data_IF_268170357601
#
_entry.id   IF_268170357601
#
_cell.length_a   1.000
_cell.length_b   1.000
_cell.length_c   1.000
_cell.angle_alpha   90.00
_cell.angle_beta   90.00
_cell.angle_gamma   90.00
#
_symmetry.space_group_name_H-M   'P 1'
#
loop_
_entity.id
_entity.type
_entity.pdbx_description
1 polymer ?
#
# COMPACT_ATOMS: atom_id res chain seq x y z
N UNK A 1 8.05 1.87 21.90
CA UNK A 1 6.84 1.14 20.83
C UNK A 1 5.74 1.43 21.24
N UNK A 2 4.32 1.51 20.51
CA UNK A 2 3.62 1.25 20.76
C UNK A 2 2.50 -0.17 21.58
N UNK A 3 2.27 -0.10 22.65
CA UNK A 3 1.54 -1.60 23.01
C UNK A 3 0.26 -1.81 22.03
N UNK A 4 0.41 -2.91 21.98
CA UNK A 4 -1.32 -3.67 21.61
C UNK A 4 -2.46 -2.92 21.98
N UNK A 5 -2.78 -3.04 23.16
CA UNK A 5 -3.82 -2.61 24.20
C UNK A 5 -3.65 -0.73 23.36
N UNK A 6 -2.77 -0.11 23.52
CA UNK A 6 -2.55 1.86 23.29
C UNK A 6 -2.77 1.22 21.66
N UNK A 7 -2.64 0.57 20.78
CA UNK A 7 -3.70 0.61 19.37
C UNK A 7 -4.83 -0.17 19.43
N UNK A 8 -5.19 -1.02 19.57
CA UNK A 8 -6.46 -1.05 20.38
C UNK A 8 -7.51 -0.03 20.29
N UNK A 9 -6.95 1.11 21.18
CA UNK A 9 -7.63 1.91 21.53
C UNK A 9 -8.14 2.67 21.14
N UNK A 10 -7.63 3.29 19.76
CA UNK A 10 -7.72 4.16 18.67
C UNK A 10 -8.73 4.04 18.09
N UNK A 11 -9.62 4.99 17.83
CA UNK A 11 -10.38 5.13 16.78
C UNK A 11 -10.50 4.92 15.99
N UNK A 12 -11.11 3.61 14.74
CA UNK A 12 -10.94 3.15 13.71
C UNK A 12 -11.38 4.43 12.46
N UNK A 13 -9.84 4.27 12.07
CA UNK A 13 -9.80 5.27 10.32
C UNK A 13 -10.66 4.00 9.49
N UNK A 14 -10.29 2.78 9.36
CA UNK A 14 -10.50 2.24 8.21
C UNK A 14 -11.49 0.96 9.18
N UNK A 15 -12.96 1.49 8.22
CA UNK A 15 -14.20 0.30 9.26
C UNK A 15 -14.51 -0.63 8.62
N UNK A 16 -15.24 -1.65 9.27
CA UNK A 16 -15.72 -3.19 8.84
C UNK A 16 -16.89 -2.97 8.27
N UNK A 17 -17.29 -3.56 7.75
CA UNK A 17 -18.34 -3.52 6.51
C UNK A 17 -18.13 -3.84 5.09
N UNK A 18 -16.85 -3.18 4.71
CA UNK A 18 -16.21 -3.59 3.54
C UNK A 18 -16.50 -4.82 2.87
N UNK A 19 -16.84 -5.30 1.56
CA UNK A 19 -16.85 -6.19 0.33
C UNK A 19 -15.89 -7.29 0.44
N UNK A 20 -14.33 -7.22 1.24
CA UNK A 20 -13.31 -8.14 0.92
C UNK A 20 -13.15 -9.32 1.24
N UNK A 21 -12.32 -9.65 0.35
CA UNK A 21 -12.44 -11.48 1.13
C UNK A 21 -11.92 -11.85 2.08
N UNK A 22 -12.54 -12.95 3.05
CA UNK A 22 -11.74 -13.07 4.51
C UNK A 22 -10.40 -13.61 4.65
N UNK A 23 -9.97 -12.60 5.37
CA UNK A 23 -8.14 -13.33 5.40
C UNK A 23 -7.59 -11.69 4.19
N UNK A 24 -8.20 -10.79 3.67
CA UNK A 24 -7.57 -10.18 2.54
C UNK A 24 -6.39 -8.91 3.06
N UNK A 25 -5.56 -9.48 3.50
CA UNK A 25 -3.94 -9.08 3.42
C UNK A 25 -4.07 -7.09 3.25
N UNK A 26 -4.50 -7.20 2.22
CA UNK A 26 -4.62 -5.88 1.73
C UNK A 26 -5.85 -4.66 2.70
N UNK A 27 -6.77 -5.39 3.78
CA UNK A 27 -7.37 -4.59 4.18
C UNK A 27 -6.90 -4.47 5.69
N UNK A 28 -5.79 -5.43 5.90
CA UNK A 28 -5.33 -5.32 7.22
C UNK A 28 -4.28 -4.65 7.27
N UNK A 29 -3.19 -4.50 6.14
CA UNK A 29 -2.40 -3.20 5.65
C UNK A 29 -3.18 -1.91 5.99
N UNK A 30 -4.58 -1.64 5.28
CA UNK A 30 -4.61 -0.57 5.77
C UNK A 30 -5.14 0.16 6.61
N UNK A 31 -5.83 -1.01 7.45
CA UNK A 31 -6.24 -0.81 8.80
C UNK A 31 -4.44 -1.10 9.83
N UNK A 32 -3.30 -1.45 9.82
CA UNK A 32 -2.37 -1.31 10.64
C UNK A 32 -1.67 -0.04 10.14
N UNK A 33 -1.48 0.19 8.91
CA UNK A 33 -0.97 1.56 8.60
C UNK A 33 -2.07 2.75 9.24
N UNK A 34 -3.38 2.58 9.40
CA UNK A 34 -4.42 3.75 9.57
C UNK A 34 -4.01 3.81 11.11
N UNK A 35 -4.01 2.89 11.63
CA UNK A 35 -3.96 2.56 12.85
C UNK A 35 -2.44 3.02 13.16
N UNK A 36 -1.13 2.82 12.55
CA UNK A 36 -0.17 3.87 13.31
C UNK A 36 -0.29 4.91 13.42
N UNK A 37 -1.16 5.54 12.57
CA UNK A 37 -0.89 7.44 12.35
C UNK A 37 -1.66 7.60 13.62
N UNK A 38 -0.89 8.47 14.28
CA UNK A 38 -1.62 9.28 15.18
C UNK A 38 -2.32 10.86 15.11
N UNK A 39 -1.63 11.13 13.85
CA UNK A 39 -2.02 12.44 13.43
C UNK A 39 -3.47 12.37 12.76
N UNK A 40 -4.23 13.22 12.24
CA UNK A 40 -5.45 13.34 11.44
C UNK A 40 -4.88 12.92 9.75
N UNK A 41 -5.02 12.11 9.09
CA UNK A 41 -4.74 11.62 7.98
C UNK A 41 -6.04 12.46 7.04
N UNK A 42 -5.87 12.74 5.68
CA UNK A 42 -6.30 12.67 4.44
C UNK A 42 -5.53 11.15 3.55
N UNK A 43 -6.62 10.49 2.77
CA UNK A 43 -5.99 9.23 2.20
C UNK A 43 -6.41 9.51 0.95
N UNK A 44 -5.65 8.62 -0.12
CA UNK A 44 -6.15 8.89 -1.76
C UNK A 44 -5.62 7.13 -2.04
N UNK A 45 -6.53 6.63 -2.44
CA UNK A 45 -6.19 5.46 -3.31
C UNK A 45 -6.31 4.88 -4.46
N UNK A 46 -5.49 4.52 -5.19
CA UNK A 46 -5.72 3.71 -6.63
C UNK A 46 -6.77 2.98 -7.04
N UNK A 47 -7.42 2.73 -7.79
CA UNK A 47 -8.36 1.42 -8.56
C UNK A 47 -7.52 0.41 -7.72
N UNK A 48 -8.22 -0.41 -7.36
CA UNK A 48 -7.43 -1.84 -7.17
C UNK A 48 -8.85 -2.69 -6.28
N UNK A 49 -8.09 -3.24 -5.58
CA UNK A 49 -8.82 -4.68 -4.72
C UNK A 49 -9.48 -3.52 -3.84
N UNK A 50 -8.27 -2.74 -2.80
CA UNK A 50 -8.58 -2.00 -1.49
C UNK A 50 -9.40 -1.15 -2.07
N UNK A 51 -9.63 -0.25 -3.15
CA UNK A 51 -10.85 0.93 -3.49
C UNK A 51 -12.04 0.47 -3.83
N UNK A 52 -11.92 -1.17 -4.83
CA UNK A 52 -13.12 -1.68 -4.86
C UNK A 52 -13.83 -1.88 -3.87
N UNK A 53 -13.60 -2.55 -3.32
CA UNK A 53 -13.87 -3.10 -1.81
C UNK A 53 -14.44 -3.01 -0.33
N UNK A 54 -13.75 -1.56 -0.40
CA UNK A 54 -13.91 -0.26 0.46
C UNK A 54 -14.54 0.87 0.51
N UNK A 55 -15.22 1.00 -1.09
CA UNK A 55 -15.99 1.86 -1.41
C UNK A 55 -16.99 2.03 -2.21
N UNK A 56 -17.54 1.52 -1.81
CA UNK A 56 -19.14 0.64 -2.65
C UNK A 56 -20.20 1.33 -2.43
N UNK A 57 -20.60 1.77 -3.23
CA UNK A 57 -21.91 3.22 -3.45
C UNK A 57 -23.44 2.81 -2.92
N UNK A 58 -23.87 3.13 -1.84
CA UNK A 58 -23.62 4.74 -1.41
C UNK A 58 -22.75 4.89 -0.28
N UNK A 59 -22.08 3.57 0.55
CA UNK A 59 -21.07 3.11 1.89
C UNK A 59 -19.70 3.48 1.35
N UNK A 60 -18.65 4.06 2.44
CA UNK A 60 -17.61 3.70 2.06
C UNK A 60 -16.77 3.02 4.08
N UNK A 61 -15.67 2.54 3.70
CA UNK A 61 -15.01 2.37 4.73
C UNK A 61 -14.02 3.20 5.59
N UNK A 62 -14.07 4.07 4.58
CA UNK A 62 -12.73 4.97 4.75
C UNK A 62 -13.55 5.96 6.05
N UNK A 63 -13.24 6.01 7.29
CA UNK A 63 -13.72 7.43 8.49
C UNK A 63 -12.66 8.19 8.43
N UNK A 64 -12.12 8.43 7.43
CA UNK A 64 -11.19 9.66 7.05
C UNK A 64 -11.69 10.82 5.85
N UNK A 65 -11.00 11.72 5.44
CA UNK A 65 -11.27 12.46 4.30
C UNK A 65 -10.67 11.44 3.03
N UNK A 66 -11.30 11.00 2.03
CA UNK A 66 -11.07 9.58 1.22
C UNK A 66 -11.10 10.90 -0.21
N UNK A 67 -9.93 10.17 -1.36
CA UNK A 67 -10.29 10.12 -2.40
C UNK A 67 -9.95 9.18 -3.32
N UNK A 68 -10.40 8.58 -4.45
CA UNK A 68 -10.41 7.57 -5.24
C UNK A 68 -9.81 7.87 -6.47
N UNK A 69 -8.85 7.32 -7.36
CA UNK A 69 -8.08 7.70 -8.33
C UNK A 69 -8.04 6.75 -8.98
N UNK A 70 -7.55 7.25 -10.28
CA UNK A 70 -7.53 6.18 -11.19
C UNK A 70 -5.80 4.96 -11.00
N UNK A 71 -5.81 4.08 -11.43
CA UNK A 71 -4.61 3.08 -11.26
C UNK A 71 -3.43 4.14 -11.16
N UNK A 72 -3.11 4.73 -12.37
CA UNK A 72 -2.15 5.44 -12.25
C UNK A 72 -1.68 6.68 -11.56
N UNK A 73 -2.34 7.46 -11.14
CA UNK A 73 -2.88 8.52 -10.52
C UNK A 73 -3.00 9.13 -9.22
N UNK A 74 -2.75 8.42 -8.34
CA UNK A 74 -3.00 8.79 -7.05
C UNK A 74 -1.60 9.15 -6.08
N UNK A 75 -0.22 9.25 -6.65
CA UNK A 75 0.71 10.18 -6.18
C UNK A 75 0.97 11.20 -6.54
N UNK A 76 0.23 11.00 -7.74
CA UNK A 76 0.42 12.96 -8.60
C UNK A 76 -1.47 13.90 -8.00
N UNK A 77 -1.97 13.17 -7.57
CA UNK A 77 -3.51 13.57 -6.83
C UNK A 77 -2.99 14.31 -5.60
N UNK A 78 -1.97 13.24 -4.63
CA UNK A 78 -2.19 13.12 -3.28
C UNK A 78 -1.07 14.77 -3.05
N UNK A 79 -0.25 14.26 -4.04
CA UNK A 79 1.00 15.67 -4.13
C UNK A 79 0.07 17.14 -4.24
N UNK A 80 -1.14 17.19 -4.90
CA UNK A 80 -1.92 18.53 -5.40
C UNK A 80 -2.27 18.49 -4.02
N UNK A 81 -2.86 17.54 -3.08
CA UNK A 81 -3.31 17.91 -1.91
C UNK A 81 -2.81 18.16 -0.94
N UNK A 82 -1.56 17.55 -0.66
CA UNK A 82 -0.44 18.31 0.24
C UNK A 82 -0.33 19.82 -0.42
N UNK A 83 0.44 19.83 -1.74
CA UNK A 83 0.39 21.12 -2.01
C UNK A 83 -0.70 22.64 -1.71
N UNK A 84 -1.72 22.08 -1.81
CA UNK A 84 -3.29 22.79 -1.79
C UNK A 84 -2.97 23.09 0.38
N UNK A 85 -2.71 21.80 1.09
CA UNK A 85 -2.86 22.11 2.17
C UNK A 85 -1.51 22.51 2.73
N UNK A 86 -0.22 22.70 2.35
CA UNK A 86 0.38 23.76 2.52
C UNK A 86 0.36 25.30 1.99
N UNK A 87 -0.42 25.58 0.93
CA UNK A 87 -0.92 26.50 0.83
C UNK A 87 -1.77 27.69 1.80
N UNK A 88 -2.81 26.07 2.16
CA UNK A 88 -3.83 26.78 2.91
C UNK A 88 -3.18 27.38 4.43
N UNK A 89 -2.14 26.51 4.60
CA UNK A 89 -1.44 26.33 6.18
C UNK A 89 -1.17 27.43 6.22
N UNK A 90 -0.06 28.13 5.16
CA UNK A 90 0.39 29.02 5.07
C UNK A 90 -0.55 30.90 5.37
N UNK A 91 -1.45 30.24 4.67
CA UNK A 91 -2.56 31.51 4.58
C UNK A 91 -3.43 31.86 6.13
N UNK A 92 -2.92 30.68 7.04
CA UNK A 92 -3.74 30.72 8.08
C UNK A 92 -5.34 30.03 8.31
N UNK A 93 -5.33 29.43 6.97
CA UNK A 93 -7.06 29.36 7.01
C UNK A 93 -7.35 27.45 7.47
N UNK A 94 -5.99 26.38 7.42
CA UNK A 94 -5.82 25.15 8.09
C UNK A 94 -4.90 25.27 9.18
N UNK A 95 -5.60 24.92 10.56
CA UNK A 95 -4.80 25.04 11.74
C UNK A 95 -3.87 23.67 12.08
N UNK A 96 -4.94 22.24 11.35
CA UNK A 96 -4.40 21.13 12.26
C UNK A 96 -3.23 21.09 11.29
N UNK A 97 -2.35 19.82 11.37
CA UNK A 97 -1.86 19.56 11.14
C UNK A 97 -1.72 17.56 10.69
N UNK A 98 -1.85 18.16 9.30
CA UNK A 98 -2.49 17.02 8.84
C UNK A 98 -1.29 16.18 8.07
N UNK A 99 -1.45 14.81 8.02
CA UNK A 99 -0.95 13.67 7.03
C UNK A 99 -0.89 12.69 5.57
N UNK A 100 -0.88 12.75 4.78
CA UNK A 100 -0.96 12.13 3.84
C UNK A 100 -0.75 10.94 3.17
N UNK A 101 -1.52 9.76 2.86
CA UNK A 101 -1.24 8.58 2.56
C UNK A 101 -2.06 8.31 1.39
N UNK A 102 -1.25 8.05 0.81
CA UNK A 102 -1.54 7.12 -0.94
C UNK A 102 -1.16 5.74 -1.02
N UNK A 103 -2.76 5.15 -1.52
CA UNK A 103 -2.47 3.63 -1.44
C UNK A 103 -2.70 3.12 -2.89
N UNK A 104 -1.59 2.36 -3.04
CA UNK A 104 -1.84 1.43 -4.41
C UNK A 104 -1.62 -0.05 -4.75
N UNK A 105 -1.93 -0.79 -5.51
CA UNK A 105 -1.58 -2.26 -5.41
C UNK A 105 -0.41 -2.15 -6.31
N UNK A 106 0.13 -3.29 -6.04
CA UNK A 106 1.60 -3.78 -7.53
C UNK A 106 1.14 -3.15 -8.73
N UNK A 107 0.12 -3.52 -9.35
CA UNK A 107 0.22 -3.19 -10.63
C UNK A 107 0.19 -2.01 -10.63
N UNK A 108 -0.50 -0.64 -9.72
CA UNK A 108 -0.70 0.39 -10.17
C UNK A 108 0.38 1.23 -9.85
N UNK A 109 1.40 0.20 -8.81
CA UNK A 109 2.87 0.82 -8.00
C UNK A 109 3.96 0.82 -9.50
N UNK A 110 4.37 -0.65 -9.27
CA UNK A 110 4.96 -1.26 -10.23
C UNK A 110 5.15 -0.49 -11.65
N UNK A 111 3.44 -0.67 -12.18
CA UNK A 111 3.49 -0.57 -13.50
C UNK A 111 3.04 0.93 -13.97
N UNK A 112 2.06 1.27 -13.88
CA UNK A 112 1.48 2.16 -14.58
C UNK A 112 1.58 3.42 -14.08
N UNK A 113 1.84 3.38 -12.82
CA UNK A 113 1.87 4.76 -11.69
C UNK A 113 2.98 4.46 -11.41
N UNK A 114 3.95 4.14 -11.66
CA UNK A 114 5.50 4.01 -11.65
C UNK A 114 5.99 6.02 -11.90
N UNK A 115 5.75 6.42 -12.72
CA UNK A 115 5.59 7.55 -13.08
C UNK A 115 5.26 8.64 -12.12
N UNK A 116 3.87 8.70 -12.29
CA UNK A 116 3.52 9.63 -10.61
C UNK A 116 4.14 9.16 -9.15
N UNK A 117 4.42 8.59 -8.77
CA UNK A 117 5.60 7.74 -8.04
C UNK A 117 6.91 8.61 -7.56
N UNK A 118 7.64 8.67 -8.81
CA UNK A 118 8.52 8.89 -9.25
C UNK A 118 8.73 10.82 -9.24
N UNK A 119 7.66 10.93 -9.81
CA UNK A 119 7.45 12.77 -9.79
C UNK A 119 6.98 12.94 -8.63
N UNK A 120 6.43 12.33 -7.89
CA UNK A 120 6.05 12.72 -6.33
C UNK A 120 7.08 12.55 -5.48
N UNK A 121 8.08 12.23 -5.45
CA UNK A 121 9.48 11.98 -5.00
C UNK A 121 10.42 12.85 -4.75
N UNK A 122 10.57 12.97 -6.41
CA UNK A 122 11.46 14.15 -7.22
C UNK A 122 10.99 15.51 -6.95
N UNK A 123 9.46 15.74 -6.57
CA UNK A 123 8.88 17.33 -6.72
C UNK A 123 8.83 17.33 -4.79
N UNK A 124 9.70 16.40 -4.02
CA UNK A 124 9.75 16.46 -2.16
C UNK A 124 8.31 16.48 -1.60
N UNK A 125 7.02 15.70 -2.20
CA UNK A 125 6.05 16.04 -1.54
C UNK A 125 5.81 15.09 -0.72
N UNK A 126 5.45 15.92 1.12
CA UNK A 126 5.23 15.09 2.32
C UNK A 126 4.24 14.02 1.92
N UNK A 127 4.04 13.11 1.51
CA UNK A 127 3.31 12.09 1.44
C UNK A 127 3.74 10.88 1.46
N UNK A 128 3.37 9.83 2.46
CA UNK A 128 3.45 8.57 2.78
C UNK A 128 2.75 7.73 1.44
N UNK A 129 3.51 7.10 0.56
CA UNK A 129 3.21 6.30 -0.56
C UNK A 129 3.65 5.15 -0.08
N UNK A 130 2.03 3.99 0.57
CA UNK A 130 1.94 2.82 0.59
C UNK A 130 1.42 1.90 -0.63
N UNK A 131 2.44 0.78 -0.83
CA UNK A 131 2.24 0.10 -1.73
C UNK A 131 1.48 -1.49 -1.11
N UNK A 132 0.64 -1.79 -1.69
CA UNK A 132 0.07 -3.35 -0.84
C UNK A 132 0.39 -4.34 -1.73
N UNK A 133 1.47 -4.97 -1.83
CA UNK A 133 2.34 -6.25 -2.85
C UNK A 133 1.55 -7.19 -2.62
N UNK A 134 0.36 -7.52 -3.51
CA UNK A 134 -0.14 -8.65 -3.52
C UNK A 134 0.67 -9.79 -5.12
N UNK A 135 1.41 -9.02 -5.63
CA UNK A 135 2.47 -9.65 -6.79
C UNK A 135 1.43 -10.06 -7.95
N UNK A 136 0.41 -9.10 -8.28
CA UNK A 136 -0.36 -9.03 -9.35
C UNK A 136 -1.76 -8.29 -9.45
N UNK A 137 -2.31 -8.23 -10.33
CA UNK A 137 -3.59 -7.43 -10.42
C UNK A 137 -4.63 -8.42 -10.61
N UNK A 138 -4.66 -8.47 -9.03
CA UNK A 138 -5.31 -9.78 -8.51
C UNK A 138 -7.15 -9.01 -8.90
N UNK A 139 -7.71 -8.01 -8.85
CA UNK A 139 -9.01 -7.59 -9.02
C UNK A 139 -9.57 -7.38 -10.03
N UNK A 140 -9.09 -7.40 -11.16
CA UNK A 140 -9.18 -7.46 -12.59
C UNK A 140 -9.17 -8.97 -13.10
N UNK A 141 -8.81 -9.77 -12.50
CA UNK A 141 -8.38 -11.15 -12.59
C UNK A 141 -7.59 -12.13 -13.01
N UNK A 142 -6.23 -11.93 -11.79
CA UNK A 142 -5.13 -11.90 -11.35
C UNK A 142 -4.03 -12.31 -12.62
N UNK A 143 -4.06 -10.62 -13.60
CA UNK A 143 -2.86 -10.18 -14.84
C UNK A 143 -1.91 -9.89 -13.96
N UNK A 144 -0.86 -10.59 -14.78
CA UNK A 144 0.47 -10.72 -14.35
C UNK A 144 1.09 -9.12 -14.28
N UNK A 145 1.84 -8.38 -12.51
CA UNK A 145 2.28 -7.24 -12.80
C UNK A 145 3.92 -7.50 -12.58
N UNK A 146 4.77 -6.40 -12.36
CA UNK A 146 5.92 -6.06 -12.55
C UNK A 146 6.61 -7.02 -11.07
N UNK A 147 5.88 -6.87 -10.01
CA UNK A 147 6.00 -7.87 -9.18
C UNK A 147 5.86 -9.57 -8.39
N UNK A 148 4.91 -9.46 -9.71
CA UNK A 148 4.73 -11.41 -9.89
C UNK A 148 6.18 -12.13 -10.51
N UNK A 149 6.25 -12.76 -8.68
CA UNK A 149 7.45 -13.70 -8.92
C UNK A 149 7.85 -14.53 -10.56
N UNK A 150 9.53 -14.35 -10.89
CA UNK A 150 9.40 -15.68 -12.20
C UNK A 150 8.43 -16.74 -12.18
N UNK A 151 7.87 -17.59 -12.90
CA UNK A 151 8.08 -18.86 -12.74
C UNK A 151 6.71 -18.77 -12.41
N UNK A 152 5.95 -17.57 -11.63
CA UNK A 152 4.24 -17.71 -11.37
C UNK A 152 3.70 -17.91 -12.38
N UNK A 153 2.35 -18.67 -11.98
CA UNK A 153 1.02 -18.68 -12.98
C UNK A 153 0.11 -17.01 -12.72
N UNK A 154 -0.12 -16.73 -14.02
CA UNK A 154 -1.29 -15.64 -13.97
C UNK A 154 -1.95 -15.83 -15.01
N UNK A 155 -3.19 -15.15 -15.00
CA UNK A 155 -4.20 -15.56 -16.48
C UNK A 155 -3.34 -14.68 -17.44
N UNK A 156 -2.59 -14.21 -17.55
CA UNK A 156 -1.69 -13.54 -18.54
C UNK A 156 -0.29 -13.94 -18.70
N UNK A 157 -0.04 -14.78 -17.94
CA UNK A 157 1.53 -15.95 -17.84
C UNK A 157 1.22 -17.42 -17.27
N UNK A 158 0.50 -17.85 -18.33
CA UNK A 158 -0.26 -19.17 -18.09
C UNK A 158 0.83 -20.35 -17.38
N UNK A 159 1.04 -20.60 -16.42
CA UNK A 159 2.42 -21.74 -16.47
C UNK A 159 1.91 -22.72 -17.32
N UNK A 160 2.32 -24.04 -17.82
CA UNK A 160 2.10 -25.15 -18.98
C UNK A 160 3.43 -25.96 -18.94
N UNK A 161 3.23 -26.76 -19.71
CA UNK A 161 4.59 -27.70 -20.18
C UNK A 161 5.52 -27.19 -20.80
N UNK A 162 5.49 -26.05 -21.78
CA UNK A 162 6.52 -25.58 -22.39
C UNK A 162 6.56 -24.20 -22.06
N UNK A 163 5.94 -23.77 -20.76
CA UNK A 163 6.01 -22.08 -20.53
C UNK A 163 5.65 -21.89 -18.84
N UNK A 164 6.80 -22.50 -18.24
CA UNK A 164 6.71 -21.97 -17.08
C UNK A 164 5.99 -20.74 -16.31
N UNK A 165 4.93 -20.39 -16.94
CA UNK A 165 4.24 -18.71 -16.50
C UNK A 165 5.48 -17.75 -16.30
N UNK A 166 5.77 -17.28 -15.67
CA UNK A 166 6.41 -15.19 -15.73
C UNK A 166 7.49 -15.43 -16.11
N UNK A 167 8.39 -15.33 -17.13
CA UNK A 167 9.78 -15.49 -17.52
C UNK A 167 10.53 -14.13 -17.37
N UNK A 168 10.05 -13.27 -16.82
CA UNK A 168 10.78 -11.94 -16.65
C UNK A 168 11.08 -12.17 -14.69
N UNK A 169 11.73 -11.60 -14.58
CA UNK A 169 12.26 -11.46 -12.85
C UNK A 169 11.45 -10.50 -12.50
N UNK A 170 11.29 -10.23 -11.17
CA UNK A 170 10.58 -9.52 -10.07
C UNK A 170 11.22 -7.84 -10.54
N UNK A 171 10.74 -6.50 -10.67
CA UNK A 171 10.96 -5.80 -10.60
C UNK A 171 11.40 -4.84 -9.44
N UNK A 172 12.91 -4.86 -8.81
CA UNK A 172 12.93 -4.62 -7.37
C UNK A 172 12.50 -2.71 -7.63
N UNK A 173 11.42 -2.52 -7.19
CA UNK A 173 10.70 -1.39 -6.93
C UNK A 173 11.22 -0.58 -5.69
N UNK A 174 11.00 -1.24 -4.28
CA UNK A 174 12.14 -0.59 -3.36
C UNK A 174 13.03 -0.03 -4.13
N UNK A 175 14.32 -0.54 -4.36
CA UNK A 175 15.47 0.24 -4.88
C UNK A 175 15.54 1.46 -5.47
N UNK A 176 14.21 1.11 -6.63
CA UNK A 176 14.12 2.06 -7.42
C UNK A 176 13.13 3.40 -6.86
N UNK A 177 12.94 3.38 -5.83
CA UNK A 177 12.49 4.10 -4.77
C UNK A 177 13.48 4.86 -4.43
N UNK A 178 14.71 4.00 -3.74
CA UNK A 178 15.96 4.36 -3.02
C UNK A 178 16.48 5.20 -4.13
N UNK A 179 16.61 5.04 -5.08
CA UNK A 179 17.49 5.73 -5.72
C UNK A 179 17.15 7.12 -6.37
N UNK A 180 15.55 6.94 -6.13
CA UNK A 180 15.37 8.77 -6.18
C UNK A 180 15.31 9.20 -4.99
N UNK A 181 16.18 8.83 -3.68
CA UNK A 181 16.13 9.79 -2.62
C UNK A 181 14.99 9.85 -1.75
N UNK A 182 14.04 9.05 -1.24
CA UNK A 182 13.33 9.43 -1.07
C UNK A 182 13.86 10.13 0.93
N UNK A 183 12.82 10.94 1.59
CA UNK A 183 12.99 10.88 3.27
C UNK A 183 13.01 9.71 3.71
N UNK A 184 12.04 8.52 3.81
CA UNK A 184 12.28 7.34 4.03
C UNK A 184 11.71 6.27 2.98
N UNK A 185 12.54 4.92 3.20
CA UNK A 185 12.16 3.99 3.00
C UNK A 185 11.97 2.90 3.09
N UNK A 186 11.25 2.04 2.64
CA UNK A 186 10.64 0.51 3.74
C UNK A 186 10.57 -0.63 2.90
N UNK A 187 10.57 -1.86 3.60
CA UNK A 187 9.64 -3.08 3.01
C UNK A 187 9.48 -3.54 4.34
N UNK A 188 8.03 -4.07 4.00
CA UNK A 188 7.28 -4.68 5.48
C UNK A 188 6.11 -5.41 5.26
N UNK A 189 5.74 -6.35 6.37
CA UNK A 189 4.29 -7.41 5.83
C UNK A 189 3.38 -7.21 6.59
N UNK A 190 2.41 -7.59 7.13
CA UNK A 190 1.33 -7.78 7.71
C UNK A 190 1.71 -8.54 8.93
N UNK A 191 2.76 -9.71 8.93
CA UNK A 191 2.74 -10.74 9.49
C UNK A 191 3.65 -10.38 10.50
N UNK A 192 4.13 -9.43 10.35
CA UNK A 192 5.15 -8.66 11.29
C UNK A 192 4.94 -6.97 11.84
N UNK A 193 3.29 -7.16 12.62
CA UNK A 193 2.46 -5.94 12.66
C UNK A 193 3.68 -4.79 13.68
N UNK A 194 4.52 -5.55 14.65
CA UNK A 194 5.36 -4.26 14.98
C UNK A 194 6.29 -3.30 14.38
N UNK A 195 6.92 -4.25 13.64
CA UNK A 195 7.82 -3.59 12.32
C UNK A 195 6.77 -2.46 11.53
N UNK A 196 5.75 -2.94 10.89
CA UNK A 196 5.33 -2.49 10.10
C UNK A 196 4.46 -1.12 11.11
N UNK A 197 4.03 -1.01 11.77
CA UNK A 197 3.53 0.18 12.71
C UNK A 197 4.57 1.06 13.03
N UNK A 198 6.05 0.50 13.28
CA UNK A 198 6.96 1.37 13.74
C UNK A 198 7.59 1.86 12.42
N UNK A 199 7.85 1.14 11.08
CA UNK A 199 8.29 2.03 10.12
C UNK A 199 7.15 3.16 9.92
N UNK A 200 5.95 2.43 9.61
CA UNK A 200 4.15 3.97 9.03
C UNK A 200 4.96 4.90 9.84
N UNK A 201 4.80 4.80 11.24
CA UNK A 201 5.52 6.27 12.10
C UNK A 201 7.00 6.78 11.52
N UNK A 202 7.80 6.17 11.46
CA UNK A 202 8.87 6.87 11.01
C UNK A 202 8.98 7.91 10.03
N UNK A 203 7.73 7.00 8.25
CA UNK A 203 7.64 7.61 7.35
C UNK A 203 7.15 8.73 7.73
N UNK A 204 5.95 8.53 8.38
CA UNK A 204 4.96 9.95 8.63
C UNK A 204 5.22 10.78 9.39
N UNK A 205 6.67 10.76 9.92
CA UNK A 205 7.25 11.92 10.67
C UNK A 205 8.57 12.48 10.01
N UNK A 206 8.86 11.61 9.24
CA UNK A 206 10.05 12.09 7.56
C UNK A 206 9.67 13.74 7.08
N UNK A 207 11.13 14.00 6.82
CA UNK A 207 10.15 15.28 6.68
C UNK A 207 10.86 15.27 4.98
N UNK A 208 9.64 14.95 3.91
CA UNK A 208 9.54 14.62 2.66
C UNK A 208 8.77 13.12 2.20
N UNK A 209 8.60 12.74 1.14
CA UNK A 209 8.17 11.84 0.28
C UNK A 209 8.63 10.44 1.43
N UNK A 210 7.78 9.64 1.35
CA UNK A 210 8.31 8.46 2.18
C UNK A 210 7.44 6.95 1.20
N UNK A 211 8.17 6.08 1.39
CA UNK A 211 7.62 5.26 0.73
C UNK A 211 7.48 3.44 1.82
N UNK A 212 6.56 3.05 1.50
CA UNK A 212 6.57 1.43 2.41
C UNK A 212 5.40 0.39 1.08
N UNK A 213 6.46 -0.46 0.71
CA UNK A 213 6.50 -1.71 -0.33
C UNK A 213 5.84 -2.65 1.12
N UNK A 214 4.67 -3.27 1.59
CA UNK A 214 3.92 -4.07 2.50
C UNK A 214 3.58 -5.28 1.34
N UNK A 215 4.21 -6.96 1.76
CA UNK A 215 3.91 -8.06 1.16
C UNK A 215 2.33 -7.60 1.93
N UNK A 216 1.39 -8.20 1.02
CA UNK A 216 0.04 -8.22 1.32
C UNK A 216 -0.36 -9.47 0.15
N UNK A 217 -0.41 -10.44 0.74
CA UNK A 217 -0.16 -11.43 -0.33
C UNK A 217 -2.01 -12.24 -0.16
N UNK A 218 -2.44 -12.53 -1.70
CA UNK A 218 -3.72 -12.39 -2.22
C UNK A 218 -4.02 -14.01 -1.93
N UNK A 219 -5.55 -14.25 -0.53
CA UNK A 219 -5.70 -15.78 -0.59
C UNK A 219 -6.28 -16.27 -1.89
N UNK A 220 -7.07 -15.71 -2.78
CA UNK A 220 -7.94 -16.00 -3.81
C UNK A 220 -6.52 -16.42 -5.40
N UNK A 221 -5.76 -15.17 -5.51
CA UNK A 221 -4.66 -15.45 -6.32
C UNK A 221 -3.95 -16.29 -6.04
N UNK A 222 -3.13 -16.73 -4.65
CA UNK A 222 -2.33 -17.59 -4.44
C UNK A 222 -3.29 -18.64 -4.28
N UNK A 223 -4.45 -19.04 -4.02
CA UNK A 223 -5.18 -20.36 -3.96
C UNK A 223 -4.49 -20.79 -2.09
N UNK A 224 -4.59 -19.72 -0.96
CA UNK A 224 -4.37 -20.62 0.35
C UNK A 224 -5.86 -20.21 0.96
N UNK A 225 -5.88 -21.00 2.49
CA UNK A 225 -6.98 -20.30 3.05
C UNK A 225 -6.81 -19.35 3.81
N UNK A 226 -7.67 -19.01 3.98
CA UNK A 226 -8.02 -17.24 4.90
C UNK A 226 -6.96 -17.09 6.13
N UNK A 227 -7.38 -18.17 6.97
CA UNK A 227 -6.94 -18.69 8.18
C UNK A 227 -5.58 -18.12 7.78
N UNK A 228 -4.73 -18.45 6.94
CA UNK A 228 -3.13 -18.64 6.76
C UNK A 228 -2.30 -17.26 6.49
N UNK A 229 -3.01 -16.52 6.00
CA UNK A 229 -3.09 -14.73 5.83
C UNK A 229 -1.96 -14.73 6.11
N UNK A 230 -1.70 -14.61 7.96
CA UNK A 230 -0.54 -13.99 8.38
C UNK A 230 0.72 -14.45 8.39
N UNK A 231 0.27 -16.17 8.25
CA UNK A 231 1.52 -17.45 8.27
C UNK A 231 2.26 -17.41 7.12
N UNK A 232 1.38 -17.29 6.04
CA UNK A 232 1.97 -16.87 4.39
C UNK A 232 3.04 -15.56 4.78
N UNK A 233 2.15 -14.54 5.24
CA UNK A 233 2.87 -13.02 5.21
C UNK A 233 4.45 -13.42 6.35
N UNK A 234 4.75 -14.08 7.29
CA UNK A 234 5.71 -14.46 8.16
C UNK A 234 6.68 -15.35 7.22
N UNK A 235 6.40 -16.59 6.71
CA UNK A 235 6.98 -17.31 5.59
C UNK A 235 7.47 -17.03 4.51
N UNK A 236 7.19 -16.06 4.07
CA UNK A 236 7.89 -14.97 3.20
C UNK A 236 9.06 -14.08 3.66
N UNK A 237 9.13 -13.93 4.43
CA UNK A 237 10.05 -13.24 5.63
C UNK A 237 11.11 -14.28 5.79
N UNK A 238 10.67 -14.78 6.49
CA UNK A 238 11.80 -16.28 7.14
C UNK A 238 12.36 -17.20 6.23
N UNK A 239 11.78 -17.31 4.61
CA UNK A 239 12.38 -18.11 3.96
C UNK A 239 13.18 -16.67 2.49
N UNK A 240 13.44 -15.41 2.88
CA UNK A 240 13.66 -14.86 2.76
C UNK A 240 13.19 -13.88 1.54
N UNK A 241 11.71 -14.72 0.73
CA UNK A 241 11.30 -13.64 -0.43
C UNK A 241 10.93 -12.91 -0.50
N UNK A 242 10.63 -12.58 0.88
CA UNK A 242 10.31 -10.68 1.17
C UNK A 242 11.33 -10.74 2.68
N UNK A 243 12.64 -9.75 2.34
CA UNK A 243 13.20 -9.41 3.51
C UNK A 243 12.87 -8.49 3.60
N UNK A 244 12.44 -8.28 4.82
CA UNK A 244 12.48 -6.78 6.12
C UNK A 244 13.75 -5.60 5.61
N UNK A 245 13.22 -4.66 5.37
CA UNK A 245 13.66 -3.37 5.18
C UNK A 245 13.35 -2.01 5.76
#
# INVERSE_FOLDING_TARGET
MASLKQLAAQKEKFLGGHRACAGCAATIAARMVLTAAEQPVVVGAATGCLEVVSTIYPFSAWNVPYVHNAFENVAATMSGVEAAYRALKKKGRVKKDLRFIAFGGDGGTYDIGLQALSGMIERRHRVLYVCYNNEAYMNTGIQRSSATPRGAHTTTSPAGTKIPGKMQNRKNLTEIVIAHEPAYAAQATIGYWNDLVTKVRKALDADGPSFINIYAPCRLGWAYIPEKTIKVSKLAVETCVWPLY
#
